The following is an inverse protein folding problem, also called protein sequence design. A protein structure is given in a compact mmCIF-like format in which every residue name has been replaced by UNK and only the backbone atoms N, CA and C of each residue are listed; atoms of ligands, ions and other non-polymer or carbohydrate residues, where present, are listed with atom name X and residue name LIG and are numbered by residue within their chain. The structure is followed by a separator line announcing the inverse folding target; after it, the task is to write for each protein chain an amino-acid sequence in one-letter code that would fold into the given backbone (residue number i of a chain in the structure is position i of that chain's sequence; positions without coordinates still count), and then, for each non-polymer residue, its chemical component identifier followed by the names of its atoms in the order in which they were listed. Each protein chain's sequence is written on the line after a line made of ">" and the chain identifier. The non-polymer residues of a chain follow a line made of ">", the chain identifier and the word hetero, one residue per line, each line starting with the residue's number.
data_IF_083893969052
#
_entry.id   IF_083893969052
#
_cell.length_a   1.000
_cell.length_b   1.000
_cell.length_c   1.000
_cell.angle_alpha   90.00
_cell.angle_beta   90.00
_cell.angle_gamma   90.00
#
_symmetry.space_group_name_H-M   'P 1'
#
loop_
_entity.id
_entity.type
_entity.pdbx_description
1 polymer ?
#
# COMPACT_ATOMS: atom_id res chain seq x y z
N UNK A 1 1.23 -6.64 35.65
CA UNK A 1 0.03 -6.14 34.79
C UNK A 1 1.29 -5.40 33.64
N UNK A 2 1.11 -6.77 32.47
CA UNK A 2 1.90 -6.72 30.91
C UNK A 2 0.89 -5.04 30.11
N UNK A 3 2.05 -4.52 29.83
CA UNK A 3 1.41 -3.14 28.31
C UNK A 3 1.84 -4.47 27.31
N UNK A 4 0.42 -5.15 27.00
CA UNK A 4 0.47 -5.62 25.34
C UNK A 4 0.82 -4.71 24.70
N UNK A 5 1.87 -4.65 24.43
CA UNK A 5 2.30 -3.43 22.98
C UNK A 5 2.35 -4.43 21.99
N UNK A 6 1.19 -4.59 21.26
CA UNK A 6 0.51 -4.90 20.29
C UNK A 6 0.90 -3.52 18.82
N UNK A 7 2.24 -3.85 18.85
CA UNK A 7 2.91 -3.19 17.48
C UNK A 7 1.92 -4.08 16.54
N UNK A 8 0.66 -3.27 16.09
CA UNK A 8 -0.44 -3.60 14.84
C UNK A 8 1.23 -3.22 14.24
N UNK A 9 2.09 -4.00 13.07
CA UNK A 9 2.93 -4.02 12.37
C UNK A 9 1.78 -3.62 11.17
N UNK A 10 1.97 -2.71 10.90
CA UNK A 10 0.99 -1.87 9.30
C UNK A 10 1.56 -2.62 8.28
N UNK A 11 0.29 -3.92 7.81
CA UNK A 11 0.40 -3.93 6.20
C UNK A 11 1.02 -3.10 5.52
N UNK A 12 2.35 -2.46 5.58
CA UNK A 12 2.66 -1.79 4.44
C UNK A 12 3.96 -2.45 3.29
N UNK A 13 2.91 -3.73 3.04
CA UNK A 13 4.10 -4.45 2.05
C UNK A 13 3.92 -3.47 1.08
N UNK A 14 4.72 -2.68 0.53
CA UNK A 14 5.02 -1.82 -0.20
C UNK A 14 6.11 -3.20 -1.10
N UNK A 15 5.83 -3.96 -1.24
CA UNK A 15 6.90 -5.08 -2.23
C UNK A 15 6.95 -4.65 -3.72
N UNK A 16 8.52 -3.65 -2.72
CA UNK A 16 9.48 -3.37 -3.84
C UNK A 16 10.83 -4.55 -4.61
N UNK A 17 9.66 -5.24 -5.27
CA UNK A 17 10.35 -6.19 -6.10
C UNK A 17 10.19 -6.03 -7.82
N UNK A 18 10.75 -5.28 -8.58
CA UNK A 18 11.25 -5.31 -9.76
C UNK A 18 12.21 -5.75 -10.25
N UNK A 19 12.40 -6.85 -10.46
CA UNK A 19 13.20 -7.89 -11.55
C UNK A 19 12.36 -7.89 -12.71
N UNK A 20 12.32 -7.14 -13.92
CA UNK A 20 11.64 -7.22 -14.94
C UNK A 20 10.20 -7.70 -15.90
N UNK A 21 9.44 -7.27 -14.62
CA UNK A 21 7.92 -7.40 -15.10
C UNK A 21 7.98 -6.05 -16.12
N UNK A 22 7.14 -5.95 -17.03
CA UNK A 22 6.96 -4.64 -18.01
C UNK A 22 5.85 -3.72 -17.20
N UNK A 23 6.07 -2.39 -17.28
CA UNK A 23 5.00 -1.60 -16.77
C UNK A 23 3.55 -1.49 -16.87
N UNK A 24 3.51 -2.40 -17.97
CA UNK A 24 1.79 -2.99 -18.42
C UNK A 24 1.50 -3.79 -17.10
N UNK A 25 1.94 -4.65 -17.26
CA UNK A 25 1.95 -5.83 -16.60
C UNK A 25 1.54 -5.05 -14.70
N UNK A 26 2.35 -4.52 -13.82
CA UNK A 26 2.31 -3.91 -12.72
C UNK A 26 0.87 -3.57 -12.90
N UNK A 27 0.63 -2.55 -13.55
CA UNK A 27 -0.58 -1.60 -13.97
C UNK A 27 -2.17 -2.87 -13.86
N UNK A 28 -1.44 -3.86 -14.19
CA UNK A 28 -3.00 -5.12 -14.64
C UNK A 28 -2.97 -5.29 -12.93
N UNK A 29 -1.95 -5.83 -12.61
CA UNK A 29 -2.54 -6.53 -11.09
C UNK A 29 -2.77 -5.82 -9.69
N UNK A 30 -2.09 -4.26 -10.10
CA UNK A 30 -2.48 -3.22 -8.88
C UNK A 30 -3.91 -2.61 -9.23
N UNK A 31 -4.97 -2.99 -10.49
CA UNK A 31 -6.06 -2.59 -11.06
C UNK A 31 -6.71 -3.34 -10.52
N UNK A 32 -6.23 -4.62 -10.93
CA UNK A 32 -7.08 -5.78 -10.76
C UNK A 32 -6.91 -6.06 -9.02
N UNK A 33 -6.61 -5.33 -8.66
CA UNK A 33 -6.41 -5.33 -7.12
C UNK A 33 -7.74 -4.79 -6.39
N UNK A 34 -7.28 -3.63 -6.99
CA UNK A 34 -8.70 -2.67 -6.54
C UNK A 34 -9.98 -2.91 -7.15
N UNK A 35 -10.27 -3.29 -8.33
CA UNK A 35 -11.72 -4.30 -8.82
C UNK A 35 -11.89 -5.01 -7.43
N UNK A 36 -10.86 -5.61 -7.07
CA UNK A 36 -11.84 -6.76 -6.59
C UNK A 36 -11.98 -6.33 -4.90
N UNK A 37 -11.24 -5.26 -4.34
CA UNK A 37 -11.67 -4.62 -3.42
C UNK A 37 -13.03 -4.06 -3.44
N UNK A 38 -12.97 -3.24 -4.33
CA UNK A 38 -14.63 -3.14 -4.87
C UNK A 38 -15.65 -4.34 -5.39
N UNK A 39 -15.45 -4.85 -5.88
CA UNK A 39 -16.09 -6.49 -5.65
C UNK A 39 -16.37 -7.06 -4.47
N UNK A 40 -15.62 -7.03 -3.48
CA UNK A 40 -15.74 -7.31 -2.17
C UNK A 40 -16.84 -6.33 -1.32
N UNK A 41 -16.50 -5.48 -1.50
CA UNK A 41 -17.17 -4.52 -0.58
C UNK A 41 -18.44 -3.98 -1.48
N UNK A 42 -18.98 -4.35 -2.51
CA UNK A 42 -20.45 -4.27 -3.15
C UNK A 42 -20.82 -5.40 -2.70
N UNK A 43 -20.95 -6.46 -1.71
CA UNK A 43 -21.82 -7.16 -1.06
C UNK A 43 -21.78 -6.72 0.14
N UNK A 44 -21.21 -5.77 0.58
CA UNK A 44 -21.75 -4.82 2.07
C UNK A 44 -22.75 -4.11 1.65
N UNK A 45 -24.15 -4.17 2.34
CA UNK A 45 -25.25 -3.65 2.07
C UNK A 45 -25.00 -2.48 2.82
N UNK A 46 -24.48 -1.06 1.58
CA UNK A 46 -23.94 0.14 2.17
C UNK A 46 -25.07 0.81 1.97
N UNK A 47 -25.32 2.15 2.60
CA UNK A 47 -26.34 3.08 2.26
C UNK A 47 -25.44 3.75 1.17
N UNK A 48 -26.51 4.54 0.75
CA UNK A 48 -25.77 5.69 -0.84
C UNK A 48 -24.92 6.63 -0.14
N UNK A 49 -25.14 6.55 0.85
CA UNK A 49 -23.62 7.64 1.53
C UNK A 49 -22.52 7.14 2.14
N UNK A 50 -22.64 5.97 2.55
CA UNK A 50 -21.25 4.95 2.79
C UNK A 50 -21.11 4.15 1.47
N UNK A 51 -21.82 4.32 0.40
CA UNK A 51 -21.13 3.95 -1.02
C UNK A 51 -20.25 5.17 -1.57
N UNK A 52 -20.90 6.05 -1.51
CA UNK A 52 -20.22 7.74 -2.08
C UNK A 52 -19.18 7.66 -1.29
N UNK A 53 -18.48 7.49 -0.03
CA UNK A 53 -17.55 7.85 0.82
C UNK A 53 -16.67 6.63 0.23
N UNK A 54 -17.12 5.50 0.14
CA UNK A 54 -16.68 4.57 -0.07
C UNK A 54 -15.61 4.92 -1.69
N UNK A 55 -16.61 4.94 -2.58
CA UNK A 55 -16.01 5.38 -3.91
C UNK A 55 -14.49 6.58 -3.67
N UNK A 56 -15.20 7.07 -3.20
CA UNK A 56 -14.02 8.62 -3.05
C UNK A 56 -12.53 8.03 -2.05
N UNK A 57 -12.92 6.76 -1.71
CA UNK A 57 -11.78 6.35 -0.48
C UNK A 57 -10.85 5.95 -1.71
N UNK A 58 -11.48 5.13 -2.33
CA UNK A 58 -10.89 4.16 -3.43
C UNK A 58 -10.22 5.33 -4.75
N UNK A 59 -10.94 6.38 -4.89
CA UNK A 59 -10.54 6.94 -5.63
C UNK A 59 -9.13 7.67 -5.12
N UNK A 60 -8.89 8.13 -3.89
CA UNK A 60 -8.11 9.03 -3.44
C UNK A 60 -7.04 7.47 -3.12
N UNK A 61 -6.88 6.41 -2.96
CA UNK A 61 -6.11 5.13 -2.77
C UNK A 61 -5.42 4.84 -4.84
N UNK A 62 -6.16 5.08 -5.39
CA UNK A 62 -5.55 5.16 -6.77
C UNK A 62 -5.20 6.49 -7.05
N UNK A 63 -5.11 7.72 -6.41
CA UNK A 63 -4.55 9.11 -7.07
C UNK A 63 -3.10 8.90 -6.28
N UNK A 64 -3.09 8.25 -4.85
CA UNK A 64 -2.20 8.14 -3.90
C UNK A 64 -0.86 6.99 -4.56
N UNK A 65 -1.20 6.07 -5.17
CA UNK A 65 -0.11 5.06 -5.81
C UNK A 65 0.25 5.50 -7.16
N UNK A 66 -0.87 6.19 -7.74
CA UNK A 66 -0.41 6.67 -9.14
C UNK A 66 0.90 7.43 -9.02
N UNK A 67 0.80 8.69 -8.10
CA UNK A 67 1.68 9.95 -7.70
C UNK A 67 2.54 9.14 -6.67
N UNK A 68 2.50 8.30 -5.64
CA UNK A 68 3.31 7.09 -5.15
C UNK A 68 4.52 7.06 -6.35
N UNK A 69 3.98 5.90 -6.75
CA UNK A 69 5.04 5.18 -8.04
C UNK A 69 5.66 6.13 -9.17
N UNK A 70 4.63 7.27 -9.39
CA UNK A 70 5.55 8.13 -10.04
C UNK A 70 6.98 9.17 -9.25
N UNK A 71 6.52 9.67 -8.38
CA UNK A 71 7.64 10.14 -6.94
C UNK A 71 8.38 8.84 -7.06
N UNK A 72 8.64 8.29 -6.24
CA UNK A 72 9.27 7.14 -6.71
C UNK A 72 10.18 6.29 -7.65
N UNK A 73 9.66 6.85 -8.76
CA UNK A 73 10.21 6.68 -9.81
C UNK A 73 11.49 7.45 -10.43
N UNK A 74 11.02 9.01 -10.39
CA UNK A 74 11.62 10.31 -9.94
C UNK A 74 12.73 9.93 -9.42
N UNK A 75 12.54 9.99 -8.18
CA UNK A 75 13.86 9.93 -7.08
C UNK A 75 14.42 8.73 -7.29
N UNK A 76 14.17 7.61 -8.09
CA UNK A 76 15.16 7.07 -8.17
C UNK A 76 16.19 6.83 -9.52
N UNK A 77 15.28 7.95 -10.65
CA UNK A 77 16.20 8.28 -11.86
C UNK A 77 17.12 9.38 -11.11
N UNK A 78 16.69 10.60 -10.70
CA UNK A 78 17.92 11.28 -9.69
C UNK A 78 18.69 11.13 -9.22
N UNK A 79 18.28 10.18 -8.11
CA UNK A 79 19.04 9.65 -7.14
C UNK A 79 20.83 8.42 -7.91
N UNK A 80 20.00 8.57 -8.77
CA UNK A 80 20.75 7.48 -9.65
C UNK A 80 21.86 8.68 -11.10
N UNK A 81 21.36 9.61 -10.97
CA UNK A 81 22.09 10.57 -12.24
C UNK A 81 22.79 11.05 -11.40
N UNK A 82 22.51 11.53 -9.76
CA UNK A 82 23.52 11.95 -8.89
C UNK A 82 24.76 11.26 -8.13
N UNK A 83 24.59 10.04 -8.17
CA UNK A 83 25.68 9.34 -7.73
C UNK A 83 26.27 9.14 -8.69
N UNK A 84 26.00 9.53 -10.33
CA UNK A 84 27.14 9.25 -11.20
C UNK A 84 27.75 10.18 -11.26
N UNK A 85 27.50 11.36 -10.68
CA UNK A 85 28.10 12.96 -10.60
C UNK A 85 29.81 13.07 -10.43
N UNK A 86 30.92 12.91 -10.52
CA UNK A 86 32.12 12.90 -10.07
C UNK A 86 32.23 14.00 -8.59
N UNK A 87 31.45 14.72 -8.39
CA UNK A 87 31.58 15.73 -7.23
C UNK A 87 30.07 14.96 -6.63
N UNK A 88 29.38 13.97 -6.59
CA UNK A 88 28.28 13.14 -5.58
C UNK A 88 28.74 13.61 -4.13
N UNK A 89 27.06 14.05 -3.52
CA UNK A 89 27.37 14.73 -2.14
C UNK A 89 26.64 13.77 -1.84
N UNK A 90 26.86 12.35 -0.90
CA UNK A 90 25.83 11.64 -0.90
C UNK A 90 25.07 11.78 0.62
N UNK A 91 25.39 13.37 1.34
CA UNK A 91 24.49 13.53 2.30
C UNK A 91 23.20 14.14 1.37
N UNK A 92 23.65 15.41 0.61
CA UNK A 92 22.27 15.47 -0.36
C UNK A 92 21.82 14.59 -0.57
N UNK A 93 21.78 13.67 -1.38
CA UNK A 93 21.18 12.36 -2.08
C UNK A 93 20.57 11.73 -0.91
N UNK A 94 21.08 11.57 0.17
CA UNK A 94 19.90 10.86 1.32
C UNK A 94 19.11 11.65 1.61
N UNK A 95 19.44 12.83 2.20
CA UNK A 95 18.43 13.96 2.73
C UNK A 95 17.41 13.93 1.90
N UNK A 96 17.32 14.38 0.56
CA UNK A 96 16.36 14.12 -0.65
C UNK A 96 15.65 12.86 -0.29
N UNK A 97 15.91 11.93 -0.33
CA UNK A 97 15.28 10.38 -0.97
C UNK A 97 14.65 10.67 0.45
N UNK A 98 15.25 10.94 1.79
CA UNK A 98 14.47 10.62 3.42
C UNK A 98 13.21 11.34 3.07
N UNK A 99 13.50 12.89 2.61
CA UNK A 99 12.32 13.74 2.09
C UNK A 99 11.13 13.35 1.43
N UNK A 100 11.06 12.75 0.27
CA UNK A 100 10.49 12.09 -0.54
C UNK A 100 9.94 11.31 0.23
N UNK A 101 10.76 10.15 0.95
CA UNK A 101 9.67 9.08 1.68
C UNK A 101 9.06 9.48 2.50
N UNK A 102 9.47 10.69 3.33
CA UNK A 102 8.55 10.78 5.10
C UNK A 102 7.06 11.82 4.35
N UNK A 103 7.19 12.47 3.06
CA UNK A 103 5.85 13.10 2.44
C UNK A 103 4.88 11.64 2.04
N UNK A 104 5.53 11.01 1.63
CA UNK A 104 4.89 9.85 1.17
C UNK A 104 4.58 8.73 2.32
N UNK A 105 4.86 8.77 3.21
CA UNK A 105 4.45 8.07 4.73
C UNK A 105 3.51 8.71 4.92
N UNK A 106 3.48 10.37 5.64
CA UNK A 106 2.75 11.37 5.99
C UNK A 106 1.48 11.26 5.07
N UNK A 107 1.19 10.94 3.95
CA UNK A 107 -0.20 10.73 2.81
C UNK A 107 -0.51 9.40 2.97
N UNK A 108 0.36 8.46 2.99
CA UNK A 108 -0.23 7.06 3.40
C UNK A 108 -1.03 7.00 4.83
N UNK A 109 -0.48 7.47 6.14
CA UNK A 109 -1.30 7.77 7.10
C UNK A 109 -2.88 8.71 7.04
N UNK A 110 -2.65 10.08 6.23
CA UNK A 110 -3.92 10.51 6.00
C UNK A 110 -5.03 9.38 5.42
N UNK A 111 -4.30 9.20 3.95
CA UNK A 111 -5.37 7.20 3.55
C UNK A 111 -5.81 6.20 4.67
N UNK A 112 -4.61 5.91 5.53
CA UNK A 112 -5.48 5.36 6.66
C UNK A 112 -6.23 5.91 7.18
N UNK A 113 -6.32 6.50 8.09
CA UNK A 113 -7.03 7.45 9.00
C UNK A 113 -8.11 7.67 8.18
N UNK A 114 -8.65 7.98 7.24
CA UNK A 114 -9.54 7.75 5.92
C UNK A 114 -10.23 6.64 6.24
N UNK A 115 -9.60 5.33 6.37
CA UNK A 115 -9.80 4.01 5.71
C UNK A 115 -10.90 4.02 7.62
N UNK A 116 -10.24 4.23 8.28
CA UNK A 116 -10.74 4.31 10.04
C UNK A 116 -11.95 4.38 9.99
N UNK A 117 -11.68 6.27 9.89
CA UNK A 117 -13.29 6.83 9.94
C UNK A 117 -13.92 6.11 8.69
N UNK A 118 -13.87 5.77 7.72
CA UNK A 118 -15.04 4.80 6.78
C UNK A 118 -15.38 3.65 7.34
N UNK A 119 -14.78 2.77 7.86
CA UNK A 119 -14.73 1.58 9.16
C UNK A 119 -15.72 1.91 10.07
N UNK A 120 -15.44 3.06 10.97
CA UNK A 120 -16.37 3.68 12.08
C UNK A 120 -17.43 4.20 11.77
N UNK A 121 -17.68 4.25 10.44
CA UNK A 121 -19.00 4.70 10.10
C UNK A 121 -20.05 3.80 9.67
N UNK A 122 -19.63 2.09 9.39
CA UNK A 122 -19.73 1.04 9.23
C UNK A 122 -20.79 0.41 10.84
N UNK A 123 -22.25 0.04 10.49
CA UNK A 123 -22.71 -0.88 11.65
C UNK A 123 -22.48 -2.32 11.96
N UNK A 124 -22.38 -2.63 13.05
CA UNK A 124 -21.62 -3.84 13.63
C UNK A 124 -21.43 -5.25 12.65
N UNK A 125 -23.11 -5.00 11.99
CA UNK A 125 -22.57 -6.46 10.95
C UNK A 125 -21.54 -6.29 9.61
N UNK A 126 -22.08 -5.04 8.97
CA UNK A 126 -20.82 -4.56 7.91
C UNK A 126 -19.46 -4.47 8.53
N UNK A 127 -19.10 -3.76 9.73
CA UNK A 127 -17.89 -3.90 10.06
C UNK A 127 -17.45 -5.30 10.55
N UNK A 128 -18.25 -6.52 10.97
CA UNK A 128 -18.00 -7.63 10.72
C UNK A 128 -17.50 -8.04 10.08
N UNK A 129 -18.72 -8.28 8.69
CA UNK A 129 -17.54 -8.32 6.97
C UNK A 129 -16.45 -7.82 6.66
N UNK A 130 -16.05 -6.65 6.93
CA UNK A 130 -15.01 -6.07 6.69
C UNK A 130 -14.19 -6.68 7.22
N UNK A 131 -14.03 -7.35 8.69
CA UNK A 131 -13.33 -7.74 9.63
C UNK A 131 -12.53 -9.26 8.71
N UNK A 132 -13.69 -9.98 8.54
CA UNK A 132 -13.40 -11.22 7.79
C UNK A 132 -13.14 -11.41 6.49
N UNK A 133 -13.26 -10.36 5.37
CA UNK A 133 -12.21 -9.49 4.45
C UNK A 133 -11.11 -9.79 4.68
N UNK A 134 -10.74 -8.78 5.82
CA UNK A 134 -9.33 -8.18 6.20
C UNK A 134 -8.44 -9.17 6.49
N UNK A 135 -9.11 -10.12 7.39
CA UNK A 135 -8.61 -11.77 7.33
C UNK A 135 -8.33 -12.45 6.73
N UNK A 136 -9.13 -12.77 5.86
CA UNK A 136 -9.10 -13.40 4.23
C UNK A 136 -7.50 -12.82 3.55
N UNK A 137 -7.67 -11.81 3.58
CA UNK A 137 -6.35 -10.70 3.05
C UNK A 137 -4.92 -11.42 3.51
N UNK A 138 -5.10 -11.19 4.84
CA UNK A 138 -4.17 -11.16 5.90
C UNK A 138 -3.65 -12.90 5.86
N UNK A 139 -4.28 -13.50 5.81
CA UNK A 139 -3.62 -14.62 5.64
C UNK A 139 -3.68 -15.28 4.18
N UNK A 140 -4.33 -14.72 3.07
CA UNK A 140 -3.56 -14.76 1.91
C UNK A 140 -1.88 -14.07 1.70
N UNK A 141 -1.76 -13.30 2.23
CA UNK A 141 -0.72 -12.45 2.65
C UNK A 141 0.23 -13.45 3.03
N UNK A 142 0.44 -13.84 4.05
CA UNK A 142 0.97 -14.79 5.14
C UNK A 142 1.44 -16.25 3.89
N UNK A 143 0.58 -16.82 3.09
CA UNK A 143 0.51 -17.82 2.18
C UNK A 143 1.85 -17.44 0.96
N UNK A 144 1.45 -15.84 0.80
CA UNK A 144 2.42 -15.90 -0.52
C UNK A 144 3.48 -15.62 0.34
N UNK A 145 3.89 -14.72 1.40
CA UNK A 145 4.95 -14.09 1.96
C UNK A 145 5.84 -16.00 2.62
N UNK A 146 5.17 -17.13 2.76
CA UNK A 146 5.63 -18.58 3.28
C UNK A 146 6.48 -18.94 1.73
N UNK A 147 5.46 -19.03 0.20
CA UNK A 147 5.72 -19.35 -0.48
C UNK A 147 6.94 -18.57 -1.31
N UNK A 148 7.19 -17.01 -1.10
CA UNK A 148 8.75 -16.52 -1.49
C UNK A 148 9.51 -16.59 -0.87
N UNK A 149 9.74 -17.11 0.90
CA UNK A 149 10.10 -17.40 1.35
C UNK A 149 10.84 -18.62 1.03
N UNK A 150 10.18 -19.62 0.81
CA UNK A 150 10.49 -21.13 0.18
C UNK A 150 11.34 -21.23 -1.10
N UNK A 151 11.13 -20.31 -1.86
CA UNK A 151 11.70 -19.79 -3.06
C UNK A 151 13.17 -19.07 -2.81
N UNK A 152 13.37 -18.39 -1.61
CA UNK A 152 14.78 -17.68 -1.74
C UNK A 152 15.94 -18.61 -1.28
N UNK A 153 14.84 -19.70 -0.61
CA UNK A 153 16.04 -20.59 0.85
C UNK A 153 15.81 -21.61 -0.45
N UNK A 154 15.26 -22.11 -1.95
CA UNK A 154 15.64 -22.82 -3.06
C UNK A 154 16.57 -22.43 -3.66
N UNK A 155 16.86 -21.18 -4.12
CA UNK A 155 18.02 -20.40 -4.99
C UNK A 155 19.45 -20.93 -4.71
N UNK A 156 20.21 -21.52 -5.37
CA UNK A 156 21.29 -22.16 -5.99
C UNK A 156 22.62 -20.91 -5.43
#
# INVERSE_FOLDING_TARGET
>A
MKPRSLILAGITTLALTVAGSSLAQQHSFAARWLERQEAALARLDLSADQRSQLEQLLADQRNFRRAAHSEIGVLLTDTQADLLAPDADLHQITNEADRTLFALLAEARSLRDQRMAFYDSLDERQQSEVRALLAQKMERGKRLHAFVGDLIDQAP
#
